data_IF_077955498062
#
_entry.id   IF_077955498062
#
_cell.length_a   1.000
_cell.length_b   1.000
_cell.length_c   1.000
_cell.angle_alpha   90.00
_cell.angle_beta   90.00
_cell.angle_gamma   90.00
#
_symmetry.space_group_name_H-M   'P 1'
#
loop_
_entity.id
_entity.type
_entity.pdbx_description
1 polymer ?
#
# COMPACT_ATOMS: atom_id res chain seq x y z
N UNK A 1 30.41 -4.28 -9.08
CA UNK A 1 30.31 -3.86 -7.74
C UNK A 1 29.52 -2.30 -7.38
N UNK A 2 29.76 -1.55 -8.06
CA UNK A 2 28.76 -0.52 -8.28
C UNK A 2 27.03 -0.63 -8.65
N UNK A 3 27.08 -1.51 -9.43
CA UNK A 3 26.02 -2.44 -9.68
C UNK A 3 24.85 -3.00 -8.83
N UNK A 4 25.44 -3.84 -7.90
CA UNK A 4 25.10 -4.52 -6.85
C UNK A 4 24.70 -3.72 -5.76
N UNK A 5 24.92 -2.86 -5.34
CA UNK A 5 24.47 -1.72 -4.60
C UNK A 5 23.55 -1.01 -5.04
N UNK A 6 23.27 -0.90 -6.44
CA UNK A 6 22.36 0.21 -7.23
C UNK A 6 20.91 -0.59 -6.89
N UNK A 7 21.61 -2.27 -6.94
CA UNK A 7 19.99 -2.97 -6.93
C UNK A 7 18.60 -2.67 -6.29
N UNK A 8 18.76 -2.17 -5.19
CA UNK A 8 17.47 -1.31 -4.47
C UNK A 8 16.72 -0.45 -4.94
N UNK A 9 17.69 0.32 -5.70
CA UNK A 9 17.26 1.64 -6.60
C UNK A 9 16.72 1.25 -8.02
N UNK A 10 17.63 0.64 -8.63
CA UNK A 10 17.50 0.32 -9.98
C UNK A 10 15.94 -0.30 -10.24
N UNK A 11 15.39 -1.76 -9.22
CA UNK A 11 15.30 -2.84 -9.58
C UNK A 11 14.05 -2.82 -8.45
N UNK A 12 13.88 -1.99 -7.97
CA UNK A 12 12.75 -2.24 -7.08
C UNK A 12 11.64 -0.75 -6.93
N UNK A 13 10.20 -1.00 -6.72
CA UNK A 13 9.50 0.26 -6.56
C UNK A 13 8.57 0.05 -5.66
N UNK A 14 8.13 0.90 -4.84
CA UNK A 14 9.22 1.82 -4.48
C UNK A 14 10.52 1.77 -4.66
N UNK A 15 11.28 2.16 -4.24
CA UNK A 15 12.58 1.61 -4.18
C UNK A 15 13.06 1.33 -2.77
N UNK A 16 14.12 0.41 -2.31
CA UNK A 16 14.39 0.23 -1.00
C UNK A 16 15.27 0.88 -0.39
N UNK A 17 15.13 0.93 0.68
CA UNK A 17 15.97 1.58 1.50
C UNK A 17 16.78 0.52 2.43
N UNK A 18 18.20 0.36 2.10
CA UNK A 18 19.26 -0.37 2.44
C UNK A 18 20.03 0.31 3.14
N UNK A 19 20.72 0.17 3.99
CA UNK A 19 22.13 -0.17 4.88
C UNK A 19 23.38 -1.21 4.35
N UNK A 20 24.35 -0.69 4.17
CA UNK A 20 25.49 -1.90 3.75
C UNK A 20 26.57 -1.72 4.57
N UNK A 21 26.96 -2.83 4.76
CA UNK A 21 28.30 -3.25 5.40
C UNK A 21 28.93 -4.19 4.71
N UNK A 22 30.45 -4.23 5.46
CA UNK A 22 31.28 -4.83 4.16
C UNK A 22 32.03 -5.61 5.42
N UNK A 23 31.81 -7.01 5.79
CA UNK A 23 32.32 -7.46 6.75
C UNK A 23 33.91 -7.75 6.15
N UNK A 24 34.96 -8.00 7.07
CA UNK A 24 36.55 -8.42 6.34
C UNK A 24 36.12 -9.70 7.07
N UNK A 25 36.56 -10.81 6.07
CA UNK A 25 36.90 -12.16 6.43
C UNK A 25 37.97 -13.00 5.53
N UNK A 26 38.45 -13.87 6.32
CA UNK A 26 39.72 -14.75 5.16
C UNK A 26 39.16 -16.14 4.48
N UNK A 27 39.52 -16.31 3.37
CA UNK A 27 38.68 -16.86 2.76
C UNK A 27 39.31 -18.43 3.04
N UNK A 28 39.00 -19.64 1.97
CA UNK A 28 39.10 -21.09 2.55
C UNK A 28 40.77 -20.96 2.03
N UNK A 29 41.36 -20.07 1.44
CA UNK A 29 42.43 -19.94 0.92
C UNK A 29 43.85 -18.92 1.59
N UNK A 30 43.20 -18.53 2.66
CA UNK A 30 44.10 -17.70 3.38
C UNK A 30 43.98 -16.28 3.20
N UNK A 31 43.48 -16.17 2.01
CA UNK A 31 43.10 -14.64 1.72
C UNK A 31 42.13 -13.66 1.78
N UNK A 32 42.29 -12.60 2.24
CA UNK A 32 42.08 -11.47 2.36
C UNK A 32 40.49 -11.17 1.97
N UNK A 33 39.60 -11.13 2.53
CA UNK A 33 38.45 -11.26 1.36
C UNK A 33 36.92 -9.85 2.54
N UNK A 34 35.81 -10.31 1.76
CA UNK A 34 35.10 -9.01 2.57
C UNK A 34 33.30 -9.91 2.24
N UNK A 35 32.41 -10.19 3.30
CA UNK A 35 31.06 -10.36 3.43
C UNK A 35 30.32 -8.80 2.73
N UNK A 36 29.87 -8.67 1.98
CA UNK A 36 28.54 -7.80 1.41
C UNK A 36 27.52 -8.25 2.39
N UNK A 37 26.85 -7.61 3.61
CA UNK A 37 25.72 -7.23 4.62
C UNK A 37 25.01 -6.41 4.04
N UNK A 38 22.98 -6.87 3.76
CA UNK A 38 22.85 -5.75 3.28
C UNK A 38 21.82 -5.39 4.17
N UNK A 39 21.63 -4.70 5.27
CA UNK A 39 20.58 -4.31 6.01
C UNK A 39 19.36 -3.67 5.57
N UNK A 40 18.27 -4.54 5.72
CA UNK A 40 16.84 -4.10 4.84
C UNK A 40 15.58 -3.95 6.05
N UNK A 41 15.33 -2.83 6.25
CA UNK A 41 14.30 -2.64 7.65
C UNK A 41 12.67 -3.09 7.21
N UNK A 42 11.94 -3.62 7.78
CA UNK A 42 10.29 -3.61 7.52
C UNK A 42 10.18 -1.75 6.97
N UNK A 43 9.39 -1.96 5.21
CA UNK A 43 9.21 -1.05 5.04
C UNK A 43 7.23 -1.42 5.25
N UNK A 44 6.65 0.26 5.51
CA UNK A 44 5.52 0.11 5.05
C UNK A 44 4.44 -0.02 3.92
N UNK A 45 5.53 0.21 2.95
CA UNK A 45 5.46 -0.08 1.29
C UNK A 45 5.28 -1.92 0.49
N UNK A 46 4.60 -2.02 0.12
CA UNK A 46 4.82 -3.30 -0.70
C UNK A 46 6.05 -2.88 -1.87
N UNK A 47 6.89 -3.41 -1.79
CA UNK A 47 7.84 -3.30 -3.31
C UNK A 47 7.59 -4.36 -4.08
N UNK A 48 7.61 -3.87 -5.49
CA UNK A 48 7.51 -4.88 -6.89
C UNK A 48 8.97 -4.68 -7.22
N UNK A 49 9.29 -5.82 -7.83
CA UNK A 49 9.95 -5.84 -8.90
C UNK A 49 10.02 -4.91 -10.56
N UNK A 50 10.59 -5.03 -11.50
CA UNK A 50 10.51 -4.11 -12.42
C UNK A 50 9.63 -4.93 -13.37
N UNK A 51 8.92 -6.27 -13.37
CA UNK A 51 8.06 -7.08 -13.38
C UNK A 51 6.89 -6.87 -12.82
N UNK A 52 6.90 -5.81 -12.08
CA UNK A 52 5.55 -5.87 -10.79
C UNK A 52 5.39 -6.83 -10.35
N UNK A 53 6.09 -7.81 -10.31
CA UNK A 53 6.19 -8.78 -9.34
C UNK A 53 6.58 -8.91 -7.81
N UNK A 54 5.81 -9.02 -7.26
CA UNK A 54 5.96 -9.26 -5.36
C UNK A 54 6.42 -10.36 -5.11
N UNK A 55 7.34 -10.30 -3.88
CA UNK A 55 7.94 -11.44 -3.45
C UNK A 55 7.93 -11.34 -1.86
N UNK A 56 7.51 -12.26 -1.30
CA UNK A 56 7.34 -12.14 0.48
C UNK A 56 9.05 -13.60 1.09
N UNK A 57 9.51 -13.33 2.06
CA UNK A 57 10.26 -14.66 2.26
C UNK A 57 9.40 -15.21 3.33
N UNK A 58 9.22 -16.67 3.18
CA UNK A 58 8.90 -17.27 4.35
C UNK A 58 9.69 -18.08 4.28
N UNK A 59 10.79 -18.52 5.93
CA UNK A 59 11.73 -19.25 5.99
C UNK A 59 12.67 -19.15 5.04
N UNK A 60 12.97 -19.90 4.48
CA UNK A 60 14.76 -19.81 3.59
C UNK A 60 14.27 -19.88 2.03
N UNK A 61 12.82 -19.62 1.77
CA UNK A 61 12.63 -19.02 0.02
C UNK A 61 11.86 -18.01 -0.01
N UNK A 62 11.72 -17.25 -0.77
CA UNK A 62 11.26 -16.23 -1.63
C UNK A 62 9.62 -16.28 -2.58
N UNK A 63 8.68 -16.66 -1.56
CA UNK A 63 7.52 -16.93 -2.51
C UNK A 63 6.75 -15.62 -3.26
N UNK A 64 6.64 -15.90 -4.96
CA UNK A 64 5.96 -14.75 -5.52
C UNK A 64 4.31 -14.79 -5.34
N UNK A 65 4.31 -13.75 -4.86
CA UNK A 65 2.50 -13.50 -4.05
C UNK A 65 1.60 -13.22 -5.70
N UNK A 66 0.25 -14.19 -5.55
CA UNK A 66 -0.45 -13.87 -6.46
C UNK A 66 -1.66 -12.04 -5.81
N UNK A 67 -1.84 -11.92 -6.90
CA UNK A 67 -2.78 -10.63 -6.79
C UNK A 67 -3.56 -10.78 -5.53
N UNK A 68 -4.15 -11.56 -5.04
CA UNK A 68 -4.74 -11.56 -3.81
C UNK A 68 -3.83 -11.37 -3.00
N UNK A 69 -3.38 -12.49 -2.62
CA UNK A 69 -1.78 -12.04 -1.68
C UNK A 69 -1.28 -10.87 -1.50
N UNK A 70 -0.97 -10.33 -3.07
CA UNK A 70 -0.62 -9.19 -2.78
C UNK A 70 -1.56 -7.84 -2.03
N UNK A 71 -2.57 -8.05 -2.37
CA UNK A 71 -3.95 -7.50 -2.15
C UNK A 71 -3.94 -6.87 -0.37
N UNK A 72 -3.87 -8.42 -0.18
CA UNK A 72 -3.97 -8.41 1.64
C UNK A 72 -2.72 -8.21 2.11
N UNK A 73 -1.51 -8.29 1.41
CA UNK A 73 -0.34 -7.38 2.40
C UNK A 73 -0.66 -6.00 2.28
N UNK A 74 -1.11 -5.36 1.14
CA UNK A 74 -1.30 -3.98 1.17
C UNK A 74 -2.11 -3.76 2.20
N UNK A 75 -3.16 -4.42 2.89
CA UNK A 75 -3.88 -3.62 3.99
C UNK A 75 -3.31 -4.10 4.60
N UNK A 76 -2.71 -5.37 5.24
CA UNK A 76 -1.98 -5.52 6.44
C UNK A 76 -0.81 -4.60 6.75
N UNK A 77 -0.12 -3.81 5.61
CA UNK A 77 0.95 -2.83 6.14
C UNK A 77 0.02 -1.00 6.12
N UNK A 78 -1.49 -1.09 5.89
CA UNK A 78 -2.13 -0.03 5.78
C UNK A 78 -1.54 0.60 4.52
N UNK A 79 -1.21 0.60 3.19
CA UNK A 79 -1.20 0.99 2.12
C UNK A 79 -2.74 1.37 1.66
N UNK A 80 -3.32 0.65 1.63
CA UNK A 80 -4.58 0.78 1.37
C UNK A 80 -5.73 0.51 2.67
N UNK A 81 -6.66 1.42 2.73
CA UNK A 81 -7.62 1.82 3.86
C UNK A 81 -9.00 0.55 2.94
N UNK A 82 -9.63 -0.30 3.78
CA UNK A 82 -10.83 -0.88 3.44
C UNK A 82 -11.75 0.54 2.96
N UNK A 83 -11.70 1.73 3.93
CA UNK A 83 -13.04 2.62 3.84
C UNK A 83 -12.54 3.46 2.46
N UNK A 84 -11.39 3.74 2.26
CA UNK A 84 -10.99 4.06 0.60
C UNK A 84 -11.80 3.50 -0.77
N UNK A 85 -12.07 2.51 -0.44
CA UNK A 85 -12.68 1.14 -1.42
C UNK A 85 -13.79 2.21 -1.62
N UNK A 86 -14.20 2.62 -2.79
CA UNK A 86 -15.68 2.42 -3.59
C UNK A 86 -16.08 1.09 -3.90
N UNK A 87 -17.64 0.86 -3.25
CA UNK A 87 -18.51 -0.19 -3.35
C UNK A 87 -19.19 -0.11 -4.66
N UNK A 88 -18.82 -1.14 -5.84
CA UNK A 88 -19.10 -1.17 -7.00
C UNK A 88 -20.60 -0.73 -7.30
N UNK A 89 -21.13 -1.50 -6.11
CA UNK A 89 -22.62 -1.39 -6.68
C UNK A 89 -23.60 -0.97 -5.45
N UNK A 90 -22.87 -0.21 -4.62
CA UNK A 90 -23.30 0.85 -3.73
C UNK A 90 -23.98 2.00 -4.15
N UNK A 91 -24.89 2.32 -4.38
CA UNK A 91 -25.52 3.96 -4.89
C UNK A 91 -26.42 4.28 -4.18
N UNK A 92 -26.28 5.74 -4.18
CA UNK A 92 -27.50 6.87 -3.24
C UNK A 92 -28.64 5.70 -2.52
N UNK A 93 -29.22 5.07 -2.67
CA UNK A 93 -30.02 4.25 -2.40
C UNK A 93 -30.08 3.36 -1.43
N UNK A 94 -28.54 3.01 -1.26
CA UNK A 94 -28.79 2.15 -0.13
C UNK A 94 -27.55 3.42 1.29
N UNK A 95 -28.36 4.11 0.98
CA UNK A 95 -27.69 5.67 2.50
C UNK A 95 -29.12 5.43 2.69
N UNK A 96 -28.47 4.86 4.22
CA UNK A 96 -29.94 5.31 5.41
C UNK A 96 -30.34 7.40 5.44
N UNK A 97 -30.86 7.48 4.47
CA UNK A 97 -31.03 9.17 4.75
C UNK A 97 -31.47 10.03 6.04
N UNK A 98 -32.23 8.94 6.63
CA UNK A 98 -33.03 8.88 8.03
C UNK A 98 -31.68 9.31 9.03
N UNK A 99 -31.06 8.74 8.88
CA UNK A 99 -29.73 8.65 9.97
C UNK A 99 -28.94 9.99 9.89
N UNK A 100 -28.65 10.19 8.61
CA UNK A 100 -28.09 11.82 7.73
C UNK A 100 -28.29 12.52 8.35
N UNK A 101 -30.15 12.49 7.91
CA UNK A 101 -31.11 13.69 8.97
C UNK A 101 -31.09 14.12 10.12
N UNK A 102 -30.74 12.60 11.24
CA UNK A 102 -30.36 12.70 12.33
C UNK A 102 -29.16 13.22 13.07
N UNK A 103 -28.27 13.09 12.04
CA UNK A 103 -26.63 13.56 12.46
C UNK A 103 -26.53 15.15 11.88
N UNK A 104 -27.34 15.64 10.57
CA UNK A 104 -27.01 16.75 10.20
C UNK A 104 -28.04 17.52 11.14
N UNK A 105 -28.71 17.07 11.95
CA UNK A 105 -30.08 18.16 13.01
C UNK A 105 -28.58 18.02 14.19
N UNK A 106 -28.10 17.31 14.50
CA UNK A 106 -26.88 16.92 15.73
C UNK A 106 -25.61 17.66 15.45
N UNK A 107 -25.86 18.68 14.53
CA UNK A 107 -24.26 19.15 13.92
C UNK A 107 -24.70 20.50 13.59
N UNK A 108 -26.35 20.69 13.46
CA UNK A 108 -26.34 22.36 13.06
C UNK A 108 -26.47 22.59 11.85
N UNK A 109 -26.51 21.57 10.86
CA UNK A 109 -26.84 22.04 8.97
C UNK A 109 -28.10 21.48 8.94
N UNK A 110 -28.33 23.13 8.25
CA UNK A 110 -29.37 24.00 7.86
C UNK A 110 -30.00 23.09 6.76
N UNK A 111 -29.37 22.30 5.79
CA UNK A 111 -29.64 21.56 4.81
C UNK A 111 -29.93 20.54 4.30
N UNK A 112 -30.30 20.41 3.40
CA UNK A 112 -30.98 18.48 3.42
C UNK A 112 -30.26 17.68 3.55
N UNK A 113 -30.70 16.68 4.08
CA UNK A 113 -29.32 15.46 4.04
C UNK A 113 -28.29 15.28 2.53
N UNK A 114 -29.68 15.28 1.55
CA UNK A 114 -28.63 14.90 0.29
C UNK A 114 -27.60 16.26 -0.41
N UNK A 115 -28.20 17.58 0.13
CA UNK A 115 -27.21 18.69 -0.12
C UNK A 115 -26.07 18.27 0.92
N UNK A 116 -26.05 17.84 1.83
CA UNK A 116 -25.06 17.83 2.88
C UNK A 116 -24.02 16.13 2.12
N UNK A 117 -24.44 15.24 2.23
CA UNK A 117 -24.18 14.23 0.60
C UNK A 117 -23.40 15.00 -0.41
N UNK A 118 -24.15 15.73 -1.13
CA UNK A 118 -23.57 16.47 -2.40
C UNK A 118 -22.25 16.98 -2.17
N UNK A 119 -22.41 17.96 -1.08
CA UNK A 119 -21.68 19.49 -1.04
C UNK A 119 -20.16 19.05 0.01
N UNK A 120 -20.49 17.91 0.98
CA UNK A 120 -19.43 17.87 1.71
C UNK A 120 -18.69 16.89 1.59
N UNK A 121 -17.08 16.46 1.76
CA UNK A 121 -15.79 15.82 2.18
C UNK A 121 -15.96 14.45 0.60
N UNK A 122 -16.79 15.09 -0.52
CA UNK A 122 -16.59 14.44 -1.55
C UNK A 122 -17.90 12.84 -1.29
N UNK A 123 -18.72 12.80 -0.72
CA UNK A 123 -19.07 11.63 -0.25
C UNK A 123 -20.30 11.22 -1.34
N UNK A 124 -20.68 11.72 -2.50
CA UNK A 124 -21.22 11.78 -3.81
C UNK A 124 -20.09 11.79 -4.70
N UNK A 125 -20.02 10.68 -5.73
CA UNK A 125 -19.24 11.30 -6.79
C UNK A 125 -19.76 10.90 -8.06
N UNK A 126 -20.11 11.40 -8.96
CA UNK A 126 -21.36 11.62 -10.23
C UNK A 126 -19.72 10.64 -11.52
N UNK A 127 -20.50 9.94 -11.82
CA UNK A 127 -20.00 9.09 -13.00
C UNK A 127 -20.96 8.46 -13.62
N UNK A 128 -20.93 9.24 -14.60
CA UNK A 128 -21.51 8.50 -16.34
C UNK A 128 -22.93 8.79 -16.21
N UNK A 129 -23.72 9.51 -15.43
CA UNK A 129 -24.51 9.95 -14.72
C UNK A 129 -25.56 9.69 -13.89
N UNK A 130 -25.23 8.70 -13.19
CA UNK A 130 -25.47 7.83 -11.81
C UNK A 130 -24.84 8.80 -10.59
N UNK A 131 -25.13 8.80 -9.70
CA UNK A 131 -24.78 9.08 -8.13
C UNK A 131 -23.70 8.40 -7.58
N UNK A 132 -22.81 8.07 -6.97
CA UNK A 132 -22.43 6.97 -6.32
C UNK A 132 -21.34 7.37 -5.30
#
# INVERSE_FOLDING_TARGET
MNELLRVPFDFCVPTVKVEIEKVQCIDFKGRENHVLLMHIEPSMEVHANQADEVFMRVGNKSKKLAFEERMQLMYDKGERFFEDKPVPEADIEDIDLAFVEKYIAQIGYSKTAMEYLRENKGFIKEKMGKCR
#
